data_IF_520441818391
#
_entry.id   IF_520441818391
#
_cell.length_a   1.000
_cell.length_b   1.000
_cell.length_c   1.000
_cell.angle_alpha   90.00
_cell.angle_beta   90.00
_cell.angle_gamma   90.00
#
_symmetry.space_group_name_H-M   'P 1'
#
loop_
_entity.id
_entity.type
_entity.pdbx_description
1 polymer ?
#
# COMPACT_ATOMS: atom_id res chain seq x y z
N UNK A 1 -56.33 82.21 57.51
CA UNK A 1 -56.99 82.32 58.16
C UNK A 1 -56.14 83.85 58.63
N UNK A 2 -56.51 84.91 57.62
CA UNK A 2 -55.40 86.28 58.27
C UNK A 2 -56.63 86.91 59.05
N UNK A 3 -55.94 86.91 60.55
CA UNK A 3 -56.17 87.33 61.54
C UNK A 3 -55.92 89.06 61.22
N UNK A 4 -57.04 90.21 61.31
CA UNK A 4 -57.23 91.14 61.05
C UNK A 4 -56.59 91.93 61.97
N UNK A 5 -55.30 91.98 62.18
CA UNK A 5 -54.39 92.73 63.36
C UNK A 5 -54.51 93.96 63.55
N UNK A 6 -55.67 95.18 62.37
CA UNK A 6 -56.10 95.90 62.40
C UNK A 6 -57.41 95.82 63.73
N UNK A 7 -58.10 94.58 63.53
CA UNK A 7 -59.14 94.78 64.95
C UNK A 7 -58.17 93.81 66.10
N UNK A 8 -57.41 93.33 66.04
CA UNK A 8 -56.28 92.86 67.37
C UNK A 8 -56.19 93.81 68.30
N UNK A 9 -55.48 94.63 67.13
CA UNK A 9 -54.99 96.57 67.96
C UNK A 9 -55.86 97.60 68.34
N UNK A 10 -57.01 97.11 67.39
CA UNK A 10 -58.38 97.91 67.86
C UNK A 10 -58.79 97.59 69.31
N UNK A 11 -59.09 96.27 69.24
CA UNK A 11 -59.40 95.87 70.69
C UNK A 11 -58.49 96.19 71.38
N UNK A 12 -57.21 95.65 71.23
CA UNK A 12 -56.31 96.01 72.41
C UNK A 12 -56.17 97.49 73.04
N UNK A 13 -56.19 98.33 71.77
CA UNK A 13 -55.62 99.96 72.22
C UNK A 13 -57.24 100.52 72.83
N UNK A 14 -58.12 99.43 72.47
CA UNK A 14 -59.40 100.46 73.05
C UNK A 14 -59.54 100.04 74.91
N UNK A 15 -58.69 98.50 75.17
CA UNK A 15 -59.04 97.65 76.08
C UNK A 15 -57.96 98.68 77.32
N UNK A 16 -56.48 98.87 76.95
CA UNK A 16 -55.26 99.09 77.82
C UNK A 16 -55.17 100.61 77.18
N UNK A 17 -55.64 101.36 76.54
CA UNK A 17 -54.89 102.80 76.71
C UNK A 17 -55.73 104.07 77.06
N UNK A 18 -56.97 103.33 76.86
CA UNK A 18 -58.30 104.19 77.33
C UNK A 18 -58.22 104.07 79.29
N UNK A 19 -57.25 104.46 79.63
CA UNK A 19 -57.69 105.25 81.05
C UNK A 19 -59.00 105.50 81.36
N UNK A 20 -60.01 104.63 82.01
CA UNK A 20 -61.01 105.39 82.51
C UNK A 20 -60.86 106.61 83.29
N UNK A 21 -61.04 108.06 82.43
CA UNK A 21 -60.87 108.84 83.43
C UNK A 21 -61.90 109.03 84.82
N UNK A 22 -61.61 109.33 85.82
CA UNK A 22 -62.50 109.24 86.63
C UNK A 22 -63.53 110.15 86.28
N UNK A 23 -64.74 110.28 87.12
CA UNK A 23 -66.13 111.04 86.97
C UNK A 23 -65.39 112.47 88.19
N UNK A 24 -65.82 113.54 86.99
CA UNK A 24 -65.25 114.96 87.90
C UNK A 24 -66.23 115.02 89.18
N UNK A 25 -65.86 114.91 90.39
CA UNK A 25 -66.87 115.74 91.54
C UNK A 25 -66.05 117.16 91.49
N UNK A 26 -66.08 118.19 90.90
CA UNK A 26 -65.52 119.49 90.78
C UNK A 26 -66.77 120.94 91.13
N UNK A 27 -67.03 121.07 92.35
CA UNK A 27 -67.96 121.99 92.40
C UNK A 27 -67.82 122.55 93.86
N UNK A 28 -66.35 122.43 94.25
CA UNK A 28 -66.04 123.21 95.79
C UNK A 28 -64.37 123.26 95.91
N UNK A 29 -63.94 123.33 95.31
CA UNK A 29 -62.35 123.44 95.18
C UNK A 29 -61.73 124.66 94.53
N UNK A 30 -60.42 125.06 95.23
CA UNK A 30 -59.90 126.75 94.43
C UNK A 30 -59.15 126.18 93.13
N UNK A 31 -58.73 127.37 92.70
CA UNK A 31 -58.10 126.89 91.57
C UNK A 31 -56.64 126.52 91.49
N UNK A 32 -55.56 126.13 93.13
CA UNK A 32 -54.78 126.22 93.44
C UNK A 32 -54.87 124.22 93.57
N UNK A 33 -55.95 124.16 94.36
CA UNK A 33 -56.14 122.50 94.80
C UNK A 33 -56.20 121.34 93.56
N UNK A 34 -56.90 122.24 92.36
CA UNK A 34 -57.31 121.18 91.32
C UNK A 34 -55.99 121.43 90.02
N UNK A 35 -55.17 122.31 90.30
CA UNK A 35 -53.91 122.32 90.02
C UNK A 35 -53.07 121.33 90.69
N UNK A 36 -53.53 120.68 91.92
CA UNK A 36 -52.45 119.38 92.58
C UNK A 36 -52.66 118.44 92.12
N UNK A 37 -54.13 118.24 92.31
CA UNK A 37 -54.80 117.08 92.48
C UNK A 37 -54.24 116.63 90.24
N UNK A 38 -54.40 117.82 88.87
CA UNK A 38 -54.17 117.11 88.22
C UNK A 38 -52.57 116.91 87.87
N UNK A 39 -51.75 117.59 88.75
CA UNK A 39 -50.77 116.92 89.26
C UNK A 39 -49.64 115.83 89.56
N UNK A 40 -51.06 115.32 90.37
CA UNK A 40 -51.61 113.85 91.15
C UNK A 40 -51.73 113.08 89.95
N UNK A 41 -52.80 112.89 89.09
CA UNK A 41 -53.36 112.41 88.35
C UNK A 41 -52.27 112.26 87.05
N UNK A 42 -51.61 113.64 86.72
CA UNK A 42 -50.35 113.48 86.00
C UNK A 42 -49.02 112.33 86.36
N UNK A 43 -49.02 112.49 87.31
CA UNK A 43 -47.77 111.88 88.35
C UNK A 43 -48.69 110.39 88.18
N UNK A 44 -49.47 109.93 88.67
CA UNK A 44 -49.83 108.57 88.72
C UNK A 44 -50.30 107.69 87.34
N UNK A 45 -50.45 108.75 86.40
CA UNK A 45 -50.25 108.36 84.72
C UNK A 45 -49.02 108.24 83.94
N UNK A 46 -48.23 109.00 84.51
CA UNK A 46 -46.37 108.86 84.18
C UNK A 46 -46.04 107.25 85.01
N UNK A 47 -45.96 107.09 86.17
CA UNK A 47 -45.69 106.04 86.94
C UNK A 47 -46.67 104.90 86.40
N UNK A 48 -47.62 104.72 86.04
CA UNK A 48 -48.43 103.72 85.20
C UNK A 48 -47.27 103.63 84.01
N UNK A 49 -47.54 104.18 83.11
CA UNK A 49 -46.66 104.47 82.04
C UNK A 49 -44.98 103.91 81.83
N UNK A 50 -44.79 104.64 83.00
CA UNK A 50 -43.76 104.11 83.60
C UNK A 50 -43.34 102.61 83.44
N UNK A 51 -44.02 102.08 84.61
CA UNK A 51 -44.31 100.71 84.89
C UNK A 51 -44.93 99.51 83.59
N UNK A 52 -45.45 100.34 82.51
CA UNK A 52 -46.14 99.66 81.27
C UNK A 52 -45.14 99.71 80.49
N UNK A 53 -44.07 100.61 80.81
CA UNK A 53 -42.46 100.61 79.79
C UNK A 53 -41.42 99.72 80.23
N UNK A 54 -41.58 99.76 81.35
CA UNK A 54 -40.77 98.64 81.94
C UNK A 54 -41.26 97.41 81.71
N UNK A 55 -42.57 96.82 81.90
CA UNK A 55 -43.10 95.49 81.54
C UNK A 55 -43.18 95.21 80.15
N UNK A 56 -43.05 96.29 79.17
CA UNK A 56 -42.78 95.91 77.74
C UNK A 56 -41.62 95.56 77.56
N UNK A 57 -40.14 96.36 78.37
CA UNK A 57 -39.02 96.69 78.44
C UNK A 57 -38.58 94.98 78.66
N UNK A 58 -38.88 94.16 79.92
CA UNK A 58 -38.74 93.02 80.14
C UNK A 58 -39.41 92.15 79.08
N UNK A 59 -40.78 92.01 78.80
CA UNK A 59 -41.14 91.47 77.75
C UNK A 59 -40.25 91.35 76.30
N UNK A 60 -39.87 92.30 75.88
CA UNK A 60 -38.84 92.41 74.79
C UNK A 60 -37.51 91.57 74.68
N UNK A 61 -36.76 92.10 76.28
CA UNK A 61 -35.90 91.48 76.48
C UNK A 61 -36.02 89.53 76.54
N UNK A 62 -37.22 89.53 77.15
CA UNK A 62 -36.97 87.63 77.06
C UNK A 62 -37.22 87.15 75.73
N UNK A 63 -38.29 88.22 75.10
CA UNK A 63 -38.12 87.59 73.60
C UNK A 63 -37.04 87.51 72.96
N UNK A 64 -36.12 88.58 73.31
CA UNK A 64 -34.77 88.74 72.62
C UNK A 64 -34.15 87.86 73.23
N UNK A 65 -33.99 87.49 74.33
CA UNK A 65 -33.45 85.93 75.04
C UNK A 65 -33.42 84.69 74.39
N UNK A 66 -35.26 84.56 73.85
CA UNK A 66 -35.53 83.37 73.37
C UNK A 66 -34.83 83.18 71.66
N UNK A 67 -35.41 84.20 71.37
CA UNK A 67 -34.65 84.18 69.62
C UNK A 67 -33.12 84.02 69.69
N UNK A 68 -32.74 84.31 70.33
CA UNK A 68 -30.80 84.06 70.79
C UNK A 68 -30.87 82.67 70.72
N UNK A 69 -31.34 81.75 72.48
CA UNK A 69 -31.83 80.25 72.44
C UNK A 69 -31.83 79.60 71.11
N UNK A 70 -33.13 80.23 70.48
CA UNK A 70 -33.43 79.43 69.25
C UNK A 70 -32.55 79.68 68.31
N UNK A 71 -31.86 80.41 68.09
CA UNK A 71 -30.75 80.60 67.08
C UNK A 71 -29.39 79.81 67.57
N UNK A 72 -29.56 79.99 68.49
CA UNK A 72 -28.27 78.72 68.99
C UNK A 72 -28.31 77.59 68.59
N UNK A 73 -29.39 76.92 69.00
CA UNK A 73 -30.02 75.73 69.06
C UNK A 73 -30.31 75.00 67.53
N UNK A 74 -30.44 76.02 66.89
CA UNK A 74 -30.97 76.07 65.28
C UNK A 74 -29.21 75.77 65.05
N UNK A 75 -28.14 76.58 65.18
CA UNK A 75 -26.67 76.29 64.94
C UNK A 75 -25.84 75.23 65.25
N UNK A 76 -26.45 74.97 66.40
CA UNK A 76 -26.04 73.53 67.19
C UNK A 76 -26.53 72.11 66.34
N UNK A 77 -27.95 72.41 65.91
CA UNK A 77 -28.68 71.37 64.96
C UNK A 77 -27.78 71.58 63.74
N UNK A 78 -27.63 72.21 63.08
CA UNK A 78 -27.33 72.28 61.71
C UNK A 78 -25.93 71.95 61.87
N UNK A 79 -24.77 72.21 62.97
CA UNK A 79 -23.44 71.64 62.96
C UNK A 79 -23.81 70.20 63.37
N UNK A 80 -24.79 69.48 64.13
CA UNK A 80 -24.73 68.09 64.32
C UNK A 80 -25.12 67.66 62.57
N UNK A 81 -26.10 68.11 62.36
CA UNK A 81 -26.35 67.50 60.73
C UNK A 81 -24.99 67.51 60.13
N UNK A 82 -24.19 68.20 60.39
CA UNK A 82 -23.17 68.36 59.24
C UNK A 82 -22.18 67.14 59.58
N UNK A 83 -21.90 66.94 60.97
CA UNK A 83 -20.96 65.94 61.50
C UNK A 83 -21.68 64.71 61.27
N UNK A 84 -23.10 64.46 61.42
CA UNK A 84 -23.36 63.32 61.15
C UNK A 84 -23.86 62.85 59.48
N UNK A 85 -24.00 63.84 58.61
CA UNK A 85 -23.47 63.40 57.10
C UNK A 85 -22.32 62.83 56.91
N UNK A 86 -21.38 63.68 57.66
CA UNK A 86 -19.89 63.50 57.61
C UNK A 86 -19.00 62.06 57.78
N UNK A 87 -19.81 61.85 59.27
CA UNK A 87 -19.87 60.51 59.79
C UNK A 87 -20.52 59.23 59.00
N UNK A 88 -21.68 59.33 58.64
CA UNK A 88 -22.18 58.45 57.25
C UNK A 88 -21.55 58.47 55.98
N UNK A 89 -20.96 59.26 55.17
CA UNK A 89 -20.02 59.41 53.94
C UNK A 89 -18.74 58.60 54.25
N UNK A 90 -18.34 58.69 55.86
CA UNK A 90 -16.72 58.06 55.86
C UNK A 90 -16.92 56.81 56.14
N UNK A 91 -18.45 56.65 56.95
CA UNK A 91 -18.66 55.35 57.13
C UNK A 91 -18.90 54.44 56.31
N UNK A 92 -19.52 55.00 54.90
CA UNK A 92 -20.02 53.99 53.92
C UNK A 92 -18.59 53.82 52.72
N UNK A 93 -17.92 54.76 52.97
CA UNK A 93 -16.41 54.84 52.50
C UNK A 93 -15.62 54.12 53.20
N UNK A 94 -15.61 53.23 54.38
CA UNK A 94 -14.93 52.15 54.96
C UNK A 94 -15.58 51.03 55.00
N UNK A 95 -17.17 51.06 54.74
CA UNK A 95 -17.88 49.82 54.45
C UNK A 95 -17.28 49.36 52.90
N UNK A 96 -17.29 50.27 51.62
CA UNK A 96 -17.44 50.00 50.36
C UNK A 96 -16.03 49.64 50.22
N UNK A 97 -14.70 50.11 51.12
CA UNK A 97 -13.53 50.16 51.09
C UNK A 97 -13.14 48.68 51.64
N UNK A 98 -13.95 48.44 52.72
CA UNK A 98 -13.69 46.70 53.21
C UNK A 98 -14.26 45.76 52.40
N UNK A 99 -15.18 45.84 51.98
CA UNK A 99 -16.18 45.21 50.88
C UNK A 99 -15.26 45.11 49.65
N UNK A 100 -15.21 45.71 48.74
CA UNK A 100 -13.73 45.83 47.83
C UNK A 100 -12.88 44.80 47.97
N UNK A 101 -11.95 45.14 48.91
CA UNK A 101 -10.72 44.35 49.83
C UNK A 101 -11.31 42.74 50.21
N UNK A 102 -12.32 42.58 50.24
CA UNK A 102 -12.83 41.00 50.97
C UNK A 102 -13.36 40.52 49.48
N UNK A 103 -14.02 41.37 48.30
CA UNK A 103 -14.10 40.48 47.22
C UNK A 103 -12.92 40.53 46.67
N UNK A 104 -11.82 41.46 46.54
CA UNK A 104 -10.64 41.05 45.20
C UNK A 104 -9.58 39.81 46.18
N UNK A 105 -9.81 40.06 47.87
CA UNK A 105 -9.52 38.92 48.98
C UNK A 105 -10.01 37.58 47.89
N UNK A 106 -11.64 37.29 47.80
CA UNK A 106 -11.78 36.35 47.91
C UNK A 106 -12.16 35.92 46.44
N UNK A 107 -11.53 36.69 45.22
CA UNK A 107 -11.39 36.61 43.64
C UNK A 107 -10.01 36.16 43.66
N UNK A 108 -9.19 36.39 44.18
CA UNK A 108 -7.75 36.00 44.37
C UNK A 108 -7.46 34.73 45.00
N UNK A 109 -8.15 34.45 46.32
CA UNK A 109 -8.07 32.95 46.96
C UNK A 109 -8.87 31.75 45.77
N UNK A 110 -10.26 32.10 44.80
CA UNK A 110 -10.60 31.48 44.16
C UNK A 110 -9.45 31.15 42.92
N UNK A 111 -8.46 32.01 42.39
CA UNK A 111 -7.76 31.63 41.56
C UNK A 111 -6.76 30.86 41.96
N UNK A 112 -6.09 31.15 42.96
CA UNK A 112 -5.23 29.94 43.54
C UNK A 112 -5.64 28.64 43.86
N UNK A 113 -7.25 28.49 44.14
CA UNK A 113 -7.91 27.33 44.57
C UNK A 113 -7.70 26.85 42.92
N UNK A 114 -7.88 27.50 42.13
CA UNK A 114 -7.83 26.96 40.46
C UNK A 114 -6.46 27.01 39.87
N UNK A 115 -5.09 27.74 40.36
CA UNK A 115 -4.08 27.30 40.10
C UNK A 115 -3.51 25.89 40.53
N UNK A 116 -4.29 25.75 41.98
CA UNK A 116 -3.49 23.99 43.12
C UNK A 116 -4.06 23.26 42.38
N UNK A 117 -5.58 23.49 42.01
CA UNK A 117 -6.00 22.58 41.07
C UNK A 117 -5.47 22.19 40.10
N UNK A 118 -5.10 22.92 38.82
CA UNK A 118 -4.46 22.94 37.57
C UNK A 118 -2.63 22.12 38.20
N UNK A 119 -2.08 22.60 38.73
CA UNK A 119 -0.76 21.96 39.52
C UNK A 119 -0.76 21.29 40.08
N UNK A 120 -1.97 20.35 40.91
CA UNK A 120 -2.08 19.02 41.05
C UNK A 120 -2.80 18.06 40.09
N UNK A 121 -3.16 18.60 38.51
CA UNK A 121 -3.16 17.41 37.72
C UNK A 121 -2.36 17.42 36.97
N UNK A 122 -1.01 18.35 36.67
CA UNK A 122 0.01 18.21 36.15
C UNK A 122 1.17 17.13 36.97
N UNK A 123 0.83 17.68 37.98
CA UNK A 123 1.70 16.49 38.92
C UNK A 123 1.20 15.24 39.29
N UNK A 124 0.37 14.75 38.90
CA UNK A 124 -0.85 13.56 39.01
C UNK A 124 0.10 12.79 37.42
N UNK A 125 -0.19 13.58 36.39
CA UNK A 125 -0.14 13.15 35.37
C UNK A 125 1.96 12.37 34.92
N UNK A 126 2.14 13.63 35.43
CA UNK A 126 3.76 13.61 35.79
C UNK A 126 4.50 12.43 36.27
N UNK A 127 3.63 12.16 37.81
CA UNK A 127 4.00 10.85 38.58
C UNK A 127 3.17 9.85 37.41
N UNK A 128 2.37 9.70 37.05
CA UNK A 128 1.89 8.28 36.07
C UNK A 128 2.81 8.27 35.07
N UNK A 129 3.35 9.54 34.82
CA UNK A 129 4.33 9.16 33.60
C UNK A 129 5.83 8.67 34.36
N UNK A 130 6.31 9.36 34.93
CA UNK A 130 7.54 8.53 36.11
C UNK A 130 7.53 7.18 36.06
N UNK A 131 5.91 6.76 37.06
CA UNK A 131 6.10 5.57 37.18
C UNK A 131 5.65 4.47 36.23
N UNK A 132 5.20 4.49 34.88
CA UNK A 132 5.22 4.02 33.76
C UNK A 132 6.78 4.04 33.06
N UNK A 133 7.33 4.77 33.04
CA UNK A 133 9.41 4.78 32.67
C UNK A 133 10.20 4.13 33.72
N UNK A 134 9.72 4.14 34.91
CA UNK A 134 9.96 3.41 35.86
C UNK A 134 9.86 1.66 36.14
N UNK A 135 8.97 1.46 35.77
CA UNK A 135 8.28 -0.08 35.49
C UNK A 135 9.25 -0.65 33.83
N UNK A 136 9.38 0.26 33.22
CA UNK A 136 10.17 0.15 31.82
C UNK A 136 11.52 -0.51 32.30
N UNK A 137 12.24 0.87 32.96
CA UNK A 137 13.51 0.34 33.08
C UNK A 137 14.15 -0.60 34.40
N UNK A 138 12.88 -1.22 34.97
CA UNK A 138 12.77 -2.36 36.00
C UNK A 138 13.07 -3.36 35.04
N UNK A 139 11.59 -3.55 34.51
CA UNK A 139 11.62 -4.50 33.33
C UNK A 139 13.16 -4.93 32.56
N UNK A 140 13.53 -3.78 32.05
CA UNK A 140 14.76 -3.57 30.96
C UNK A 140 16.03 -3.95 31.93
N UNK A 141 15.74 -3.84 33.45
CA UNK A 141 17.06 -4.19 33.69
C UNK A 141 18.02 -5.51 34.11
N UNK A 142 17.02 -6.28 33.68
CA UNK A 142 17.53 -8.17 33.84
C UNK A 142 18.08 -7.73 32.34
N UNK A 143 18.42 -7.06 31.50
CA UNK A 143 18.83 -6.88 29.91
C UNK A 143 20.05 -6.80 30.12
N UNK A 144 20.33 -5.49 30.51
CA UNK A 144 21.46 -4.87 30.85
C UNK A 144 22.48 -5.30 31.80
N UNK A 145 21.86 -6.15 33.14
CA UNK A 145 22.94 -7.17 34.10
C UNK A 145 22.97 -8.51 33.77
N UNK A 146 22.63 -8.89 32.14
CA UNK A 146 22.97 -10.26 31.41
C UNK A 146 24.39 -9.29 30.75
N UNK A 147 23.68 -8.27 30.23
CA UNK A 147 24.90 -7.62 28.96
C UNK A 147 26.21 -7.50 30.02
N UNK A 148 25.76 -6.91 31.09
CA UNK A 148 27.61 -6.54 32.19
C UNK A 148 27.99 -8.11 31.93
N UNK A 149 26.88 -9.09 32.67
CA UNK A 149 27.61 -10.32 33.04
C UNK A 149 28.70 -10.18 31.80
N UNK A 150 27.65 -10.58 30.66
CA UNK A 150 28.60 -10.71 29.23
C UNK A 150 29.73 -9.94 29.04
N UNK A 151 29.77 -8.91 29.13
CA UNK A 151 30.70 -7.69 28.91
C UNK A 151 31.85 -8.31 29.93
N UNK A 152 31.55 -8.44 31.04
CA UNK A 152 32.37 -9.14 32.12
C UNK A 152 33.53 -10.09 31.89
N UNK A 153 32.79 -11.37 31.10
CA UNK A 153 33.46 -12.35 30.39
C UNK A 153 34.32 -12.44 28.84
N UNK A 154 34.16 -11.03 28.48
CA UNK A 154 34.85 -11.11 27.15
C UNK A 154 35.46 -10.14 27.17
N UNK A 155 36.76 -10.63 27.01
CA UNK A 155 38.19 -10.03 26.82
C UNK A 155 38.05 -8.53 25.76
N UNK A 156 37.39 -9.01 24.56
CA UNK A 156 37.35 -8.25 23.79
C UNK A 156 36.25 -7.38 23.82
N UNK A 157 35.20 -7.25 23.98
CA UNK A 157 33.87 -6.40 23.83
C UNK A 157 33.60 -5.80 25.43
N UNK A 158 34.44 -5.10 25.74
CA UNK A 158 34.34 -4.20 27.83
C UNK A 158 33.03 -3.59 27.20
N UNK A 159 32.53 -2.63 26.79
CA UNK A 159 31.71 -1.63 26.70
C UNK A 159 30.52 -2.62 25.92
N UNK A 160 29.57 -2.27 26.63
CA UNK A 160 28.18 -2.72 26.14
C UNK A 160 27.80 -1.89 24.76
N UNK A 161 28.52 -1.02 24.63
CA UNK A 161 28.00 -0.12 23.61
C UNK A 161 28.89 -0.70 22.05
N UNK A 162 29.90 -0.74 22.75
CA UNK A 162 30.41 -1.35 21.26
C UNK A 162 29.74 -2.83 21.05
N UNK A 163 29.42 -3.87 21.79
CA UNK A 163 28.99 -5.24 21.67
C UNK A 163 27.43 -4.74 20.98
N UNK A 164 26.65 -3.71 21.01
CA UNK A 164 25.51 -3.28 20.54
C UNK A 164 25.86 -2.99 18.94
N UNK A 165 27.17 -2.28 19.18
CA UNK A 165 27.17 -1.58 17.72
C UNK A 165 27.72 -2.89 17.18
N UNK A 166 28.29 -3.53 17.18
CA UNK A 166 28.66 -5.12 16.84
C UNK A 166 27.55 -5.98 16.33
N UNK A 167 26.67 -6.16 17.11
CA UNK A 167 25.72 -6.64 16.90
C UNK A 167 25.14 -5.84 15.76
N UNK A 168 24.38 -4.91 15.45
CA UNK A 168 23.82 -3.93 14.40
C UNK A 168 24.60 -4.28 13.65
N UNK A 169 25.46 -4.04 13.15
CA UNK A 169 26.36 -4.26 12.25
C UNK A 169 26.26 -6.00 11.43
N UNK A 170 26.35 -6.67 12.81
CA UNK A 170 26.61 -8.44 12.56
C UNK A 170 24.85 -8.16 11.63
N UNK A 171 23.90 -8.38 12.26
CA UNK A 171 22.38 -7.94 11.76
C UNK A 171 22.22 -7.44 10.42
N UNK A 172 22.70 -6.20 10.48
CA UNK A 172 22.30 -5.57 8.84
C UNK A 172 23.70 -5.84 8.13
N UNK A 173 24.90 -6.94 7.96
CA UNK A 173 25.75 -7.41 7.15
C UNK A 173 24.86 -9.18 7.07
N UNK A 174 23.97 -9.78 7.88
CA UNK A 174 23.26 -10.82 7.90
C UNK A 174 22.12 -10.57 6.86
N UNK A 175 21.65 -9.37 7.01
CA UNK A 175 20.18 -9.25 6.08
C UNK A 175 20.60 -8.65 4.94
N UNK A 176 22.05 -8.34 4.71
CA UNK A 176 22.78 -7.87 2.95
C UNK A 176 22.68 -9.55 2.63
N UNK A 177 23.23 -10.37 3.31
CA UNK A 177 23.67 -11.62 3.04
C UNK A 177 22.69 -12.20 2.28
N UNK A 178 21.47 -12.36 3.16
CA UNK A 178 19.98 -13.14 3.27
C UNK A 178 19.44 -12.64 1.84
N UNK A 179 19.47 -11.55 1.42
CA UNK A 179 19.13 -10.56 0.01
C UNK A 179 19.96 -11.13 -1.13
N UNK A 180 21.23 -10.98 -0.86
CA UNK A 180 21.94 -11.71 -2.18
C UNK A 180 21.79 -12.96 -2.17
N UNK A 181 21.61 -13.46 -1.43
CA UNK A 181 21.56 -15.24 -1.38
C UNK A 181 19.93 -15.39 -2.05
N UNK A 182 18.88 -14.77 -2.14
CA UNK A 182 17.86 -14.87 -2.48
C UNK A 182 18.18 -14.15 -4.11
N UNK A 183 18.75 -13.25 -4.60
CA UNK A 183 19.06 -12.51 -6.12
C UNK A 183 19.67 -13.27 -6.57
N UNK A 184 21.31 -14.35 -5.67
CA UNK A 184 21.40 -15.11 -6.37
C UNK A 184 20.27 -16.56 -6.96
N UNK A 185 20.10 -17.27 -6.12
CA UNK A 185 18.71 -18.15 -6.40
C UNK A 185 17.99 -17.86 -7.11
N UNK A 186 17.04 -16.74 -7.18
CA UNK A 186 16.34 -16.05 -8.31
C UNK A 186 16.95 -16.07 -9.61
N UNK A 187 18.34 -15.31 -9.89
CA UNK A 187 19.47 -15.83 -11.36
C UNK A 187 19.32 -17.27 -11.39
N UNK A 188 19.59 -18.05 -10.33
CA UNK A 188 20.29 -19.84 -10.82
C UNK A 188 18.83 -19.88 -11.20
N UNK A 189 17.19 -19.99 -10.66
CA UNK A 189 16.73 -20.44 -11.38
C UNK A 189 15.90 -20.07 -12.63
N UNK A 190 16.13 -18.75 -13.15
CA UNK A 190 16.13 -18.08 -14.25
C UNK A 190 16.78 -18.76 -15.13
N UNK A 191 18.54 -18.97 -14.78
CA UNK A 191 19.08 -19.40 -15.68
C UNK A 191 18.50 -21.12 -16.03
N UNK A 192 18.63 -21.65 -15.47
CA UNK A 192 18.02 -23.54 -14.98
C UNK A 192 17.17 -23.49 -16.12
N UNK A 193 15.60 -22.54 -15.53
CA UNK A 193 14.88 -22.33 -16.63
C UNK A 193 14.71 -22.45 -18.21
N UNK A 194 15.72 -21.34 -18.35
CA UNK A 194 16.70 -21.32 -19.77
C UNK A 194 17.26 -22.06 -20.94
N UNK A 195 18.19 -22.50 -19.62
CA UNK A 195 18.32 -23.92 -20.03
C UNK A 195 17.48 -25.24 -20.33
N UNK A 196 16.77 -25.06 -19.43
CA UNK A 196 15.74 -26.56 -19.84
C UNK A 196 15.05 -26.05 -20.93
N UNK A 197 14.39 -25.01 -21.33
CA UNK A 197 13.84 -24.81 -22.45
C UNK A 197 14.75 -24.59 -23.46
N UNK A 198 16.07 -24.35 -23.38
CA UNK A 198 16.94 -24.79 -25.12
C UNK A 198 16.92 -26.18 -25.22
N UNK A 199 16.89 -26.75 -23.62
CA UNK A 199 17.39 -28.02 -23.91
C UNK A 199 16.27 -29.22 -24.59
N UNK A 200 14.89 -28.66 -24.29
CA UNK A 200 13.80 -29.40 -24.88
C UNK A 200 13.76 -29.16 -26.30
N UNK A 201 14.17 -27.19 -26.76
CA UNK A 201 13.81 -26.92 -28.16
C UNK A 201 14.67 -27.78 -28.86
N UNK A 202 16.28 -27.89 -28.50
CA UNK A 202 17.08 -29.02 -29.10
C UNK A 202 16.53 -30.26 -29.25
N UNK A 203 16.14 -30.63 -28.45
CA UNK A 203 15.65 -32.21 -28.47
C UNK A 203 14.67 -32.54 -29.27
N UNK A 204 13.65 -31.31 -29.51
CA UNK A 204 12.85 -31.62 -30.29
C UNK A 204 13.13 -31.13 -31.93
N UNK A 205 14.41 -30.81 -32.11
CA UNK A 205 14.39 -30.27 -33.41
C UNK A 205 15.41 -31.47 -33.76
N UNK A 206 16.10 -32.35 -32.44
CA UNK A 206 17.06 -33.62 -33.22
C UNK A 206 16.29 -34.34 -33.50
N UNK A 207 14.64 -34.38 -32.33
CA UNK A 207 13.23 -35.68 -33.09
C UNK A 207 12.92 -35.28 -34.22
N UNK A 208 12.71 -33.76 -35.06
CA UNK A 208 12.46 -33.51 -36.00
C UNK A 208 13.70 -34.02 -37.06
N UNK A 209 14.94 -34.05 -36.98
CA UNK A 209 15.93 -34.08 -38.12
C UNK A 209 15.98 -35.87 -38.23
N UNK A 210 15.47 -36.50 -37.03
CA UNK A 210 15.76 -37.89 -36.96
C UNK A 210 14.38 -38.67 -37.81
N UNK A 211 13.70 -37.72 -37.59
CA UNK A 211 12.10 -38.34 -38.34
C UNK A 211 12.37 -38.49 -39.58
N UNK A 212 13.17 -37.25 -40.39
CA UNK A 212 13.17 -37.01 -42.09
C UNK A 212 14.32 -37.45 -42.31
N UNK A 213 15.35 -37.29 -41.52
CA UNK A 213 16.34 -38.58 -41.82
C UNK A 213 15.88 -40.09 -42.30
N UNK A 214 15.17 -40.81 -41.42
CA UNK A 214 14.51 -41.87 -41.32
C UNK A 214 13.56 -42.10 -42.63
N UNK A 215 12.97 -40.73 -42.80
CA UNK A 215 11.92 -40.67 -43.81
C UNK A 215 12.95 -41.17 -45.64
N UNK A 216 13.88 -40.08 -45.18
CA UNK A 216 14.99 -40.33 -47.03
C UNK A 216 15.72 -41.54 -46.61
N UNK A 217 16.55 -42.36 -45.61
CA UNK A 217 16.61 -43.49 -45.47
C UNK A 217 15.45 -44.56 -46.02
N UNK A 218 14.11 -44.43 -45.63
CA UNK A 218 13.52 -45.20 -46.31
C UNK A 218 13.01 -45.07 -47.95
N UNK A 219 13.06 -43.80 -48.38
CA UNK A 219 13.21 -43.36 -49.81
C UNK A 219 14.48 -44.24 -50.24
N UNK A 220 15.64 -43.92 -49.96
CA UNK A 220 16.65 -44.47 -50.81
C UNK A 220 16.79 -45.84 -50.78
N UNK A 221 16.20 -46.88 -49.57
CA UNK A 221 16.66 -48.42 -49.45
C UNK A 221 14.86 -48.51 -50.63
N UNK A 222 14.10 -48.07 -50.64
CA UNK A 222 12.95 -48.47 -51.48
C UNK A 222 13.88 -47.97 -52.94
N UNK A 223 14.82 -47.03 -53.22
CA UNK A 223 15.48 -46.68 -54.78
C UNK A 223 16.27 -47.48 -55.05
N UNK A 224 17.01 -48.10 -54.13
CA UNK A 224 18.29 -49.32 -54.14
C UNK A 224 17.46 -50.53 -54.35
N UNK A 225 16.30 -50.82 -53.67
CA UNK A 225 15.80 -51.94 -53.56
C UNK A 225 14.89 -52.49 -55.24
N UNK A 226 14.75 -51.12 -55.77
CA UNK A 226 13.96 -51.04 -57.09
C UNK A 226 15.50 -51.49 -57.90
N UNK A 227 16.14 -50.39 -57.89
CA UNK A 227 17.40 -50.67 -58.87
C UNK A 227 18.06 -52.37 -58.64
N UNK A 228 18.24 -52.70 -57.83
CA UNK A 228 18.58 -54.15 -57.71
C UNK A 228 17.54 -55.35 -58.58
N UNK A 229 16.18 -54.93 -58.11
CA UNK A 229 15.16 -55.49 -58.86
C UNK A 229 15.67 -55.73 -60.76
N UNK A 230 15.46 -54.39 -60.86
CA UNK A 230 15.91 -53.86 -62.48
C UNK A 230 17.10 -54.73 -63.21
N UNK A 231 17.94 -54.43 -62.30
CA UNK A 231 19.55 -54.97 -62.02
C UNK A 231 19.76 -56.59 -62.75
N UNK A 232 18.82 -57.18 -61.78
CA UNK A 232 18.31 -58.58 -61.58
C UNK A 232 18.04 -59.21 -62.81
N UNK A 233 16.96 -58.56 -63.59
CA UNK A 233 16.17 -58.33 -64.44
C UNK A 233 17.01 -58.59 -65.64
N UNK A 234 18.70 -57.07 -65.76
CA UNK A 234 19.13 -56.89 -66.87
C UNK A 234 19.92 -57.91 -66.86
N UNK A 235 20.70 -58.51 -66.14
CA UNK A 235 21.38 -59.43 -65.94
C UNK A 235 21.04 -61.41 -66.49
N UNK A 236 19.48 -61.47 -66.23
CA UNK A 236 18.69 -62.03 -66.67
C UNK A 236 18.57 -62.38 -68.06
N UNK A 237 18.44 -61.04 -68.79
CA UNK A 237 17.77 -60.79 -70.36
C UNK A 237 19.72 -61.09 -70.91
N UNK A 238 20.53 -60.44 -70.40
CA UNK A 238 21.76 -60.43 -70.55
C UNK A 238 22.70 -61.96 -70.48
N UNK A 239 22.33 -62.63 -69.53
CA UNK A 239 22.85 -64.16 -69.55
C UNK A 239 22.22 -64.82 -70.76
N UNK A 240 20.52 -64.28 -71.02
CA UNK A 240 19.58 -65.36 -71.94
C UNK A 240 20.12 -64.79 -73.60
N UNK A 241 20.86 -63.49 -73.31
CA UNK A 241 21.34 -63.32 -75.18
C UNK A 241 22.39 -63.80 -75.09
N UNK A 242 23.28 -64.06 -74.31
CA UNK A 242 24.63 -64.58 -74.34
C UNK A 242 24.77 -65.92 -74.79
N UNK A 243 23.64 -66.90 -73.90
CA UNK A 243 23.40 -68.03 -74.45
C UNK A 243 23.37 -68.52 -75.49
N UNK A 244 22.01 -67.34 -75.84
CA UNK A 244 21.60 -67.51 -77.43
C UNK A 244 22.60 -66.80 -78.38
N UNK A 245 23.56 -66.12 -78.30
CA UNK A 245 24.64 -65.46 -78.94
C UNK A 245 25.52 -67.14 -78.82
N UNK A 246 25.79 -67.59 -77.86
CA UNK A 246 26.54 -68.66 -77.84
C UNK A 246 26.02 -69.84 -78.98
N UNK A 247 25.04 -70.22 -78.77
CA UNK A 247 24.24 -71.47 -79.26
C UNK A 247 24.12 -70.71 -80.61
N UNK A 248 23.85 -69.63 -81.22
CA UNK A 248 23.94 -69.49 -82.37
C UNK A 248 25.38 -69.64 -83.22
N UNK A 249 26.82 -69.72 -82.70
CA UNK A 249 28.06 -69.48 -82.90
C UNK A 249 28.29 -70.56 -82.90
N UNK A 250 27.88 -71.69 -82.17
CA UNK A 250 27.82 -73.18 -81.61
C UNK A 250 26.94 -73.90 -83.48
N UNK A 251 25.70 -73.46 -83.56
CA UNK A 251 25.37 -73.54 -84.93
C UNK A 251 26.32 -73.48 -86.35
N UNK A 252 26.77 -71.57 -86.13
CA UNK A 252 27.76 -71.25 -87.23
C UNK A 252 29.19 -72.40 -87.10
N UNK A 253 29.60 -72.68 -86.11
CA UNK A 253 30.36 -73.29 -86.29
C UNK A 253 30.66 -75.12 -86.86
N UNK A 254 29.11 -75.45 -86.43
CA UNK A 254 28.77 -76.80 -87.03
C UNK A 254 28.82 -76.74 -88.14
N UNK A 255 28.02 -75.82 -88.77
CA UNK A 255 26.98 -75.59 -90.05
C UNK A 255 28.48 -75.61 -91.19
N UNK A 256 29.55 -74.58 -90.37
CA UNK A 256 31.11 -74.52 -90.93
C UNK A 256 31.84 -76.15 -91.18
N UNK A 257 32.06 -76.81 -90.35
CA UNK A 257 32.34 -77.56 -89.68
C UNK A 257 31.87 -78.83 -90.73
N UNK A 258 30.40 -79.17 -90.88
CA UNK A 258 29.96 -80.11 -91.86
C UNK A 258 29.91 -79.38 -93.36
N UNK A 259 30.52 -78.25 -94.14
CA UNK A 259 30.77 -77.78 -95.15
C UNK A 259 31.84 -78.11 -95.41
N UNK A 260 32.93 -78.25 -94.30
CA UNK A 260 34.33 -78.53 -94.52
C UNK A 260 34.67 -79.97 -94.75
N UNK A 261 33.47 -80.77 -94.39
CA UNK A 261 33.51 -82.64 -93.85
C UNK A 261 32.85 -83.04 -95.81
N UNK A 262 31.57 -81.91 -96.24
CA UNK A 262 31.16 -82.50 -97.35
C UNK A 262 32.47 -82.29 -98.29
N UNK A 263 32.97 -80.51 -98.37
CA UNK A 263 33.65 -80.40 -99.11
C UNK A 263 35.09 -81.25 -99.15
N UNK A 264 35.61 -81.98 -98.31
CA UNK A 264 36.82 -82.85 -98.22
C UNK A 264 36.11 -84.13 -98.66
N UNK A 265 35.22 -84.72 -98.68
CA UNK A 265 34.38 -86.06 -99.24
C UNK A 265 34.06 -85.90 -100.45
N UNK A 266 33.28 -84.78 -101.27
CA UNK A 266 33.91 -84.29 -102.52
C UNK A 266 34.43 -84.25 -103.24
N UNK A 267 35.48 -84.15 -103.07
CA UNK A 267 37.33 -84.37 -103.93
C UNK A 267 37.18 -82.52 -104.64
N UNK A 268 36.82 -82.17 -104.06
CA UNK A 268 36.74 -80.84 -105.11
C UNK A 268 36.90 -79.55 -104.64
N UNK A 269 37.41 -78.42 -105.04
CA UNK A 269 38.20 -77.47 -104.50
C UNK A 269 36.99 -76.31 -103.94
N UNK A 270 37.65 -75.80 -102.52
CA UNK A 270 36.99 -74.80 -102.02
C UNK A 270 35.99 -74.32 -102.62
N UNK A 271 34.44 -74.45 -102.58
CA UNK A 271 33.15 -73.26 -103.00
C UNK A 271 33.82 -71.67 -101.99
N UNK A 272 34.30 -70.59 -102.40
CA UNK A 272 33.80 -69.22 -101.35
C UNK A 272 33.13 -69.06 -100.99
N UNK A 273 32.07 -70.28 -99.90
CA UNK A 273 30.89 -69.59 -99.14
C UNK A 273 31.70 -68.49 -98.03
N UNK A 274 31.57 -67.70 -97.93
CA UNK A 274 31.84 -66.64 -96.64
C UNK A 274 31.47 -67.27 -95.20
N UNK A 275 32.13 -67.24 -94.54
CA UNK A 275 32.24 -67.52 -93.00
C UNK A 275 31.11 -67.23 -92.40
N UNK A 276 30.71 -66.04 -92.63
CA UNK A 276 29.72 -65.46 -91.93
C UNK A 276 28.15 -65.74 -92.37
N UNK A 277 27.68 -66.47 -93.82
CA UNK A 277 26.75 -66.71 -94.55
C UNK A 277 26.53 -68.42 -93.65
N UNK A 278 25.79 -68.48 -92.88
CA UNK A 278 25.57 -69.74 -92.74
C UNK A 278 24.05 -70.39 -92.93
N UNK A 279 23.55 -69.64 -93.75
CA UNK A 279 22.06 -70.38 -94.68
C UNK A 279 22.47 -70.89 -95.54
N UNK A 280 24.03 -70.41 -96.47
CA UNK A 280 24.51 -70.78 -97.41
C UNK A 280 25.22 -71.91 -97.19
N UNK A 281 25.75 -72.14 -96.65
CA UNK A 281 26.54 -73.10 -96.10
C UNK A 281 25.57 -74.68 -95.72
N UNK A 282 24.89 -73.92 -94.90
CA UNK A 282 23.96 -75.56 -94.72
C UNK A 282 22.98 -76.10 -95.91
N UNK A 283 22.42 -75.16 -97.22
CA UNK A 283 21.91 -75.00 -98.20
C UNK A 283 23.08 -75.85 -99.28
N UNK A 284 24.64 -75.65 -99.05
CA UNK A 284 25.77 -76.48 -100.00
C UNK A 284 25.30 -78.05 -99.35
N UNK A 285 25.61 -78.07 -97.78
CA UNK A 285 25.57 -79.43 -97.07
C UNK A 285 23.88 -80.31 -97.69
N UNK A 286 23.41 -79.59 -97.66
CA UNK A 286 22.35 -80.03 -97.86
C UNK A 286 21.48 -80.56 -99.50
N UNK A 287 22.13 -79.77 -100.49
CA UNK A 287 22.57 -79.92 -101.85
C UNK A 287 23.32 -81.11 -102.21
N UNK A 288 24.40 -81.69 -101.56
CA UNK A 288 25.14 -82.83 -101.40
C UNK A 288 25.07 -83.84 -100.95
N UNK A 289 24.07 -83.61 -99.72
CA UNK A 289 23.47 -84.93 -99.06
C UNK A 289 22.32 -85.43 -100.15
N UNK A 290 21.61 -84.48 -100.79
CA UNK A 290 20.64 -84.94 -101.66
C UNK A 290 20.95 -85.83 -102.66
N UNK A 291 22.85 -84.83 -103.33
CA UNK A 291 23.24 -86.19 -104.46
C UNK A 291 23.76 -86.97 -103.77
N UNK A 292 24.17 -87.38 -103.30
CA UNK A 292 24.85 -88.14 -102.55
C UNK A 292 23.82 -90.22 -102.62
N UNK A 293 22.20 -89.15 -102.63
CA UNK A 293 20.51 -89.82 -102.10
C UNK A 293 20.73 -91.10 -103.76
N UNK A 294 21.64 -90.24 -104.76
CA UNK A 294 21.00 -90.62 -106.20
C UNK A 294 21.51 -91.26 -107.05
N UNK A 295 22.50 -92.58 -106.24
CA UNK A 295 23.09 -93.48 -107.02
C UNK A 295 22.67 -95.19 -106.78
N UNK A 296 22.47 -95.67 -107.21
CA UNK A 296 21.33 -97.26 -107.38
C UNK A 296 21.75 -98.25 -106.11
N UNK A 297 21.14 -98.94 -105.00
CA UNK A 297 20.49 -99.58 -105.14
C UNK A 297 21.52 -100.79 -104.89
N UNK A 298 22.41 -101.28 -103.89
CA UNK A 298 23.13 -102.34 -103.64
C UNK A 298 23.90 -101.68 -102.04
N UNK A 299 23.90 -102.60 -101.25
CA UNK A 299 24.09 -102.80 -99.96
C UNK A 299 23.35 -101.37 -98.90
N UNK A 300 22.10 -101.83 -99.27
CA UNK A 300 21.15 -102.05 -98.32
C UNK A 300 21.43 -103.08 -97.77
N UNK A 301 21.60 -103.38 -95.89
CA UNK A 301 22.36 -104.20 -95.27
C UNK A 301 23.78 -103.90 -95.12
N UNK A 302 24.09 -102.83 -93.71
CA UNK A 302 24.38 -102.84 -93.01
C UNK A 302 24.91 -101.49 -91.86
N UNK A 303 23.25 -100.89 -91.99
CA UNK A 303 22.57 -100.03 -91.04
C UNK A 303 21.41 -100.46 -90.56
N UNK A 304 21.57 -101.65 -89.26
CA UNK A 304 20.33 -102.04 -88.57
C UNK A 304 20.43 -102.68 -87.55
N UNK A 305 21.27 -102.31 -86.95
CA UNK A 305 21.86 -103.23 -85.61
C UNK A 305 22.50 -102.29 -84.18
N UNK A 306 22.12 -101.14 -84.30
CA UNK A 306 22.69 -100.05 -83.27
C UNK A 306 21.35 -98.87 -83.22
N UNK A 307 20.34 -98.72 -82.85
CA UNK A 307 19.22 -98.40 -82.45
C UNK A 307 17.71 -98.93 -82.13
N UNK A 308 18.07 -99.63 -81.13
CA UNK A 308 17.25 -99.32 -79.80
C UNK A 308 17.02 -99.31 -78.28
N UNK A 309 17.30 -98.38 -78.00
CA UNK A 309 16.68 -97.28 -76.82
C UNK A 309 15.40 -98.36 -76.23
N UNK A 310 15.16 -97.65 -74.71
CA UNK A 310 15.59 -95.99 -74.30
C UNK A 310 15.41 -96.13 -72.43
N UNK A 311 15.67 -94.85 -72.26
CA UNK A 311 15.02 -94.18 -71.29
C UNK A 311 15.52 -94.74 -69.58
N UNK A 312 15.37 -94.05 -68.88
CA UNK A 312 14.95 -92.47 -67.80
C UNK A 312 15.57 -92.04 -66.81
N UNK A 313 15.10 -91.27 -66.15
CA UNK A 313 15.28 -90.12 -65.16
C UNK A 313 16.36 -91.06 -64.19
N UNK A 314 16.33 -89.79 -63.12
CA UNK A 314 16.34 -88.52 -62.23
C UNK A 314 17.10 -88.34 -61.18
N UNK A 315 17.87 -87.67 -61.20
CA UNK A 315 17.30 -86.41 -60.15
C UNK A 315 17.69 -86.10 -59.03
N UNK A 316 18.32 -85.36 -58.68
CA UNK A 316 18.26 -84.61 -56.87
C UNK A 316 18.94 -85.35 -56.01
N UNK A 317 20.01 -84.17 -55.33
CA UNK A 317 20.12 -83.70 -54.08
C UNK A 317 20.82 -84.33 -52.89
N UNK A 318 22.31 -83.77 -52.61
CA UNK A 318 22.92 -83.46 -51.43
C UNK A 318 21.79 -82.53 -50.96
N UNK A 319 22.19 -83.26 -49.06
CA UNK A 319 22.50 -82.16 -48.31
C UNK A 319 22.23 -81.16 -48.32
N UNK A 320 21.24 -80.21 -47.46
CA UNK A 320 21.62 -79.56 -46.69
C UNK A 320 20.40 -79.34 -45.20
N UNK A 321 20.40 -80.70 -44.42
CA UNK A 321 20.29 -79.83 -42.91
C UNK A 321 20.54 -78.63 -42.29
N UNK A 322 19.91 -78.19 -41.97
CA UNK A 322 20.58 -76.93 -40.54
C UNK A 322 18.98 -76.23 -40.28
N UNK A 323 18.44 -76.43 -39.31
CA UNK A 323 18.54 -76.18 -38.03
C UNK A 323 18.05 -74.59 -37.88
N UNK A 324 17.14 -75.01 -36.63
CA UNK A 324 16.42 -74.21 -35.86
C UNK A 324 17.16 -73.30 -35.53
N UNK A 325 17.00 -71.79 -35.03
CA UNK A 325 17.59 -71.03 -33.90
C UNK A 325 16.55 -69.81 -34.55
N UNK A 326 15.22 -69.50 -33.58
CA UNK A 326 15.02 -68.60 -31.99
C UNK A 326 15.80 -67.88 -31.95
N UNK A 327 16.13 -66.47 -32.30
CA UNK A 327 15.90 -65.95 -30.86
C UNK A 327 15.45 -64.36 -31.70
N UNK A 328 14.75 -63.97 -30.20
CA UNK A 328 15.00 -62.39 -29.77
C UNK A 328 14.53 -61.26 -30.85
N UNK A 329 13.29 -61.37 -30.04
CA UNK A 329 13.33 -59.40 -29.74
C UNK A 329 14.36 -58.60 -29.43
N UNK A 330 14.57 -57.02 -29.86
CA UNK A 330 13.77 -56.24 -28.89
C UNK A 330 14.05 -55.05 -30.37
N UNK A 331 13.76 -54.16 -30.08
CA UNK A 331 12.58 -52.88 -28.67
C UNK A 331 11.41 -52.02 -29.14
#
# INVERSE_FOLDING_TARGET
>A
MALNLEDYFRTVYEDKLLVKMPEREDEYLTPATQLLEKRREMSEVEQALAAQKEEFQMKMESLQQRREELERKEEQLKESLLKFNKFLKENDLKRSRAVKKACDAREMARQKDRDMERLGEEIAVLEAKKERLQRKVEKNAIFWKYLEKVSKKSEKLQEIREMIGRFDTLISTREQLLRKASDNQEKLESQRLELHHFTEDKSTQVLYYNNELAVLQGCLDQACSKAVKWESKWNHIQNTAAKKTLLLGQIKMASLNLLQLVNKQAGEQEAEIPIEDTDGQLDRVRAEIASSFLLPKTLRIQCRASFLLPQTHSGFSAELASSDTQDSVPS
#
